data_IF_462910031397
#
_entry.id   IF_462910031397
#
_cell.length_a   1.000
_cell.length_b   1.000
_cell.length_c   1.000
_cell.angle_alpha   90.00
_cell.angle_beta   90.00
_cell.angle_gamma   90.00
#
_symmetry.space_group_name_H-M   'P 1'
#
loop_
_entity.id
_entity.type
_entity.pdbx_description
1 polymer ?
#
# COMPACT_ATOMS: atom_id res chain seq x y z
N UNK A 1 1.86 -29.80 30.32
CA UNK A 1 2.50 -28.83 30.35
C UNK A 1 2.77 -28.20 28.97
N UNK A 2 2.20 -27.09 29.13
CA UNK A 2 2.24 -26.25 28.02
C UNK A 2 3.35 -25.19 28.09
N UNK A 3 4.43 -24.93 27.82
CA UNK A 3 5.40 -23.63 28.22
C UNK A 3 4.94 -22.52 26.94
N UNK A 4 4.71 -21.03 27.75
CA UNK A 4 4.57 -20.12 27.19
C UNK A 4 5.34 -19.46 26.89
N UNK A 5 5.98 -19.19 25.62
CA UNK A 5 6.56 -18.30 25.15
C UNK A 5 6.73 -17.12 25.74
N UNK A 6 7.71 -16.61 26.61
CA UNK A 6 7.73 -15.08 27.26
C UNK A 6 8.57 -14.12 26.74
N UNK A 7 7.40 -13.67 25.36
CA UNK A 7 8.21 -12.57 24.95
C UNK A 7 8.11 -11.32 25.71
N UNK A 8 9.73 -11.31 26.31
CA UNK A 8 9.94 -9.95 26.93
C UNK A 8 9.47 -8.96 25.57
N UNK A 9 8.43 -8.08 25.76
CA UNK A 9 8.66 -6.44 24.81
C UNK A 9 9.94 -5.90 25.69
N UNK A 10 10.75 -5.41 25.19
CA UNK A 10 11.88 -4.07 25.64
C UNK A 10 11.39 -3.11 25.15
N UNK A 11 10.95 -2.38 26.16
CA UNK A 11 10.48 -1.08 25.96
C UNK A 11 12.00 -0.84 26.30
N UNK A 12 12.62 0.31 25.37
CA UNK A 12 13.89 0.94 25.59
C UNK A 12 13.19 2.12 26.39
N UNK A 13 14.19 2.06 28.07
CA UNK A 13 14.53 3.41 29.26
C UNK A 13 14.55 4.81 28.70
N UNK A 14 14.24 6.04 28.70
CA UNK A 14 14.05 7.08 28.13
C UNK A 14 14.61 7.70 28.91
N UNK A 15 15.45 8.11 28.97
CA UNK A 15 16.28 9.21 30.13
C UNK A 15 15.66 10.31 29.94
N UNK A 16 14.95 10.60 31.05
CA UNK A 16 14.53 12.06 30.95
C UNK A 16 13.52 12.42 31.99
N UNK A 17 13.79 13.73 32.89
CA UNK A 17 12.87 13.19 34.30
C UNK A 17 11.59 13.64 33.94
N UNK A 18 10.92 13.07 34.77
CA UNK A 18 9.44 12.93 34.92
C UNK A 18 8.63 14.72 35.67
N UNK A 19 8.35 15.28 34.63
CA UNK A 19 7.84 16.04 35.56
C UNK A 19 6.10 15.55 35.15
N UNK A 20 5.50 15.55 36.35
CA UNK A 20 3.74 15.11 35.58
C UNK A 20 3.29 16.29 34.76
N UNK A 21 2.60 16.20 34.08
CA UNK A 21 1.66 17.59 32.57
C UNK A 21 0.58 17.69 33.49
N UNK A 22 0.65 18.92 34.23
CA UNK A 22 -0.83 19.88 34.48
C UNK A 22 -1.69 19.20 33.45
N UNK A 23 -2.95 18.55 33.71
CA UNK A 23 -3.89 19.02 32.45
C UNK A 23 -4.26 20.58 32.94
N UNK A 24 -4.19 21.23 32.04
CA UNK A 24 -5.08 22.91 32.18
C UNK A 24 -6.03 22.49 30.93
N UNK A 25 -7.04 22.39 31.47
CA UNK A 25 -8.43 22.85 30.57
C UNK A 25 -8.27 23.80 30.29
N UNK A 26 -8.83 24.29 28.95
CA UNK A 26 -8.16 25.26 28.00
C UNK A 26 -9.44 25.56 26.56
N UNK A 27 -10.51 25.64 26.65
CA UNK A 27 -10.85 26.42 25.40
C UNK A 27 -10.41 27.77 24.76
N UNK A 28 -9.14 27.53 23.97
CA UNK A 28 -8.28 28.34 23.57
C UNK A 28 -8.07 28.40 22.35
N UNK A 29 -8.95 29.06 21.55
CA UNK A 29 -9.26 29.72 20.11
C UNK A 29 -7.92 29.36 19.69
N UNK A 30 -7.38 28.22 18.80
CA UNK A 30 -6.19 27.82 17.64
C UNK A 30 -6.09 28.81 16.76
N UNK A 31 -5.27 30.15 17.06
CA UNK A 31 -4.67 30.82 15.77
C UNK A 31 -4.14 30.04 14.60
N UNK A 32 -4.59 30.46 13.43
CA UNK A 32 -4.40 29.72 12.37
C UNK A 32 -2.84 29.17 12.44
N UNK A 33 -1.77 29.71 12.71
CA UNK A 33 -0.69 29.16 13.43
C UNK A 33 -0.36 27.46 14.23
N UNK A 34 -1.29 27.73 15.30
CA UNK A 34 -0.82 27.03 16.49
C UNK A 34 -1.71 25.85 15.41
N UNK A 35 -3.16 26.13 14.85
CA UNK A 35 -3.81 24.86 14.17
C UNK A 35 -2.60 23.74 12.86
N UNK A 36 -1.76 24.97 12.32
CA UNK A 36 -0.81 24.61 11.39
C UNK A 36 0.72 23.64 12.27
N UNK A 37 0.69 24.02 13.06
CA UNK A 37 1.82 23.42 13.93
C UNK A 37 1.03 22.28 14.27
N UNK A 38 0.34 21.98 15.32
CA UNK A 38 -0.50 21.17 15.47
C UNK A 38 -1.23 20.11 14.65
N UNK A 39 -1.24 20.45 13.51
CA UNK A 39 -1.60 19.79 12.16
C UNK A 39 0.25 18.93 11.40
N UNK A 40 1.10 19.73 11.36
CA UNK A 40 2.32 19.35 11.23
C UNK A 40 3.15 18.81 12.09
N UNK A 41 2.83 18.85 13.98
CA UNK A 41 3.57 17.72 13.95
C UNK A 41 2.60 16.54 14.93
N UNK A 42 1.49 16.61 14.10
CA UNK A 42 0.38 15.24 14.19
C UNK A 42 0.57 14.74 12.72
N UNK A 43 1.21 15.20 11.64
CA UNK A 43 1.07 14.77 10.44
C UNK A 43 2.85 14.00 10.24
N UNK A 44 3.80 15.11 10.89
CA UNK A 44 5.15 14.56 11.89
C UNK A 44 5.27 13.54 12.48
N UNK A 45 4.42 13.09 13.19
CA UNK A 45 4.27 11.47 14.01
C UNK A 45 3.86 10.18 13.37
N UNK A 46 2.22 10.75 12.51
CA UNK A 46 2.10 10.37 11.63
C UNK A 46 2.94 9.56 10.10
N UNK A 47 3.61 10.51 10.29
CA UNK A 47 4.74 10.58 8.86
C UNK A 47 6.18 9.22 9.98
N UNK A 48 6.09 8.13 10.24
CA UNK A 48 7.16 7.52 10.57
C UNK A 48 8.19 7.67 9.25
N UNK A 49 8.80 8.28 9.33
CA UNK A 49 9.79 8.84 8.15
C UNK A 49 9.84 8.01 7.30
N UNK A 50 9.54 8.12 6.43
CA UNK A 50 10.31 7.10 4.91
C UNK A 50 12.10 8.26 5.34
N UNK A 51 13.21 6.75 5.79
CA UNK A 51 14.30 7.18 5.96
C UNK A 51 15.36 7.76 4.83
N UNK A 52 15.18 8.73 4.30
CA UNK A 52 15.87 9.31 3.11
C UNK A 52 17.14 8.12 3.20
N UNK A 53 17.01 7.50 1.57
CA UNK A 53 17.78 6.58 1.73
C UNK A 53 17.33 5.00 2.40
N UNK A 54 17.68 4.17 1.75
CA UNK A 54 17.86 2.40 2.70
C UNK A 54 19.10 2.69 3.34
N UNK A 55 18.89 3.08 4.69
CA UNK A 55 20.01 2.55 5.75
C UNK A 55 19.57 1.23 6.50
N UNK A 56 20.13 0.31 5.92
CA UNK A 56 19.96 -1.08 6.75
C UNK A 56 21.00 -0.98 8.30
N UNK A 57 20.29 -0.69 9.12
CA UNK A 57 20.68 -0.35 10.79
C UNK A 57 21.57 -1.08 10.75
N UNK A 58 23.00 -1.77 10.75
CA UNK A 58 23.77 -2.91 11.44
C UNK A 58 23.98 -2.75 12.81
N UNK A 59 23.85 -3.41 13.95
CA UNK A 59 24.16 -3.81 15.13
C UNK A 59 25.17 -2.98 15.88
N UNK A 60 26.08 -2.03 15.16
CA UNK A 60 27.09 -1.78 15.22
C UNK A 60 26.90 -0.38 15.42
N UNK A 61 25.67 0.09 14.66
CA UNK A 61 25.26 1.69 14.22
C UNK A 61 25.76 2.19 13.08
N UNK A 62 26.50 1.23 12.22
CA UNK A 62 26.97 1.54 10.86
C UNK A 62 25.68 1.45 9.77
N UNK A 63 25.21 2.20 8.99
CA UNK A 63 24.11 1.80 8.26
C UNK A 63 24.79 1.79 6.38
N UNK A 64 24.56 0.33 6.43
CA UNK A 64 25.10 -0.16 5.27
C UNK A 64 23.70 0.38 4.46
N UNK A 65 24.20 1.00 3.11
CA UNK A 65 23.25 1.00 1.82
C UNK A 65 23.50 0.02 1.17
N UNK A 66 23.12 -1.09 0.78
CA UNK A 66 22.87 -2.04 -0.49
C UNK A 66 22.32 -1.96 -1.67
N UNK A 67 23.84 -1.25 -2.13
CA UNK A 67 23.30 -0.60 -3.38
C UNK A 67 22.96 -1.60 -4.80
N UNK A 68 22.59 -3.32 -3.96
CA UNK A 68 21.88 -3.68 -5.22
C UNK A 68 20.36 -3.66 -5.04
N UNK A 69 19.65 -2.88 -3.65
CA UNK A 69 18.22 -2.69 -3.55
C UNK A 69 18.14 -1.37 -3.99
N UNK A 70 17.00 -1.21 -5.18
CA UNK A 70 16.01 0.07 -5.57
C UNK A 70 15.63 0.89 -4.50
N UNK A 71 16.27 1.77 -4.63
CA UNK A 71 15.95 3.24 -3.73
C UNK A 71 14.62 3.75 -3.92
N UNK A 72 14.60 3.76 -5.27
CA UNK A 72 13.56 4.59 -5.88
C UNK A 72 12.05 3.99 -6.94
N UNK A 73 11.08 3.86 -6.98
CA UNK A 73 10.42 2.89 -8.21
C UNK A 73 9.76 4.24 -9.20
N UNK A 74 8.44 3.72 -9.57
CA UNK A 74 7.84 4.74 -10.53
C UNK A 74 7.38 5.75 -9.60
N UNK A 75 7.15 6.84 -10.32
CA UNK A 75 6.83 8.37 -10.14
C UNK A 75 7.93 8.90 -9.41
N UNK A 76 9.34 8.57 -9.41
CA UNK A 76 10.48 8.79 -8.27
C UNK A 76 9.92 8.40 -6.88
N UNK A 77 9.29 7.62 -6.72
CA UNK A 77 8.78 7.41 -5.30
C UNK A 77 10.05 6.83 -4.77
N UNK A 78 9.82 6.86 -3.38
CA UNK A 78 11.29 6.74 -2.30
C UNK A 78 10.27 4.82 -2.70
N UNK A 79 11.50 3.77 -1.71
CA UNK A 79 11.31 2.34 -1.53
C UNK A 79 12.44 2.66 -0.41
N UNK A 80 11.85 2.50 0.95
CA UNK A 80 12.46 2.27 2.42
C UNK A 80 12.55 0.70 2.64
N UNK A 81 13.45 0.30 3.38
CA UNK A 81 13.53 -0.87 4.00
C UNK A 81 13.96 -1.38 5.57
N UNK A 82 12.97 -2.08 5.56
CA UNK A 82 12.90 -2.51 7.54
C UNK A 82 14.39 -3.17 7.81
N UNK A 83 14.70 -3.39 9.21
CA UNK A 83 15.78 -4.00 9.23
C UNK A 83 15.91 -5.09 8.81
N UNK A 84 14.84 -6.07 8.88
CA UNK A 84 14.72 -7.46 8.24
C UNK A 84 14.44 -7.84 6.78
N UNK A 85 14.97 -6.39 6.14
CA UNK A 85 15.05 -7.14 4.56
C UNK A 85 13.65 -5.92 3.54
N UNK A 86 12.50 -6.13 4.29
CA UNK A 86 11.65 -5.76 3.73
C UNK A 86 11.17 -4.85 3.43
N UNK A 87 10.61 -4.38 1.81
CA UNK A 87 10.37 -3.41 1.04
C UNK A 87 9.14 -2.56 1.84
N UNK A 88 9.13 -1.15 2.24
CA UNK A 88 8.17 -0.04 2.31
C UNK A 88 7.57 0.77 1.29
N UNK A 89 6.74 0.39 0.37
CA UNK A 89 7.02 0.97 -0.93
C UNK A 89 5.88 2.38 -0.46
N UNK A 90 6.24 3.88 -0.72
CA UNK A 90 6.13 4.96 -0.18
C UNK A 90 4.13 5.24 -1.01
N UNK A 91 3.90 4.69 -2.33
CA UNK A 91 3.11 4.72 -2.96
C UNK A 91 1.64 3.86 -2.28
N UNK A 92 2.20 3.25 -1.48
CA UNK A 92 0.76 2.43 -0.48
C UNK A 92 0.10 4.02 0.00
N UNK A 93 1.03 5.01 0.46
CA UNK A 93 0.62 5.86 1.16
C UNK A 93 -0.51 6.83 -0.15
N UNK A 94 -0.34 6.78 -0.86
CA UNK A 94 -1.34 7.36 -2.79
C UNK A 94 -2.23 6.14 -2.88
N UNK A 95 -2.55 4.81 -2.62
CA UNK A 95 -3.45 4.13 -2.36
C UNK A 95 -4.60 4.27 -1.57
N UNK A 96 -3.89 4.18 -0.40
CA UNK A 96 -4.50 4.56 1.25
C UNK A 96 -5.42 5.95 1.03
N UNK A 97 -4.61 6.71 0.43
CA UNK A 97 -5.41 8.31 0.83
C UNK A 97 -6.45 7.94 -0.56
N UNK A 98 -6.40 7.47 -1.72
CA UNK A 98 -7.43 7.72 -2.24
C UNK A 98 -8.51 6.70 -2.66
N UNK A 99 -8.47 6.30 -1.85
CA UNK A 99 -9.12 4.59 -1.27
C UNK A 99 -10.67 5.18 -1.41
N UNK A 100 -11.33 6.39 -0.34
CA UNK A 100 -12.52 7.09 -0.30
C UNK A 100 -12.57 8.10 -1.49
N UNK A 101 -11.70 8.50 -1.87
CA UNK A 101 -12.00 9.26 -3.10
C UNK A 101 -12.52 8.64 -4.60
N UNK A 102 -12.04 7.08 -4.75
CA UNK A 102 -12.30 6.69 -5.87
C UNK A 102 -13.93 6.03 -5.61
N UNK A 103 -14.25 5.81 -7.26
CA UNK A 103 -15.61 5.38 -7.03
C UNK A 103 -15.33 3.95 -7.25
N UNK A 104 -16.24 3.34 -6.95
CA UNK A 104 -16.31 1.37 -6.98
C UNK A 104 -15.59 0.98 -5.84
N UNK A 105 -14.88 1.80 -4.46
CA UNK A 105 -14.10 1.01 -3.83
C UNK A 105 -14.70 0.27 -2.78
N UNK A 106 -16.27 1.20 -2.68
CA UNK A 106 -17.07 0.69 -1.29
C UNK A 106 -17.68 -0.78 -1.32
N UNK A 107 -17.80 -1.55 -0.63
CA UNK A 107 -17.90 -2.89 -0.55
C UNK A 107 -17.24 -4.08 -2.04
N UNK A 108 -16.14 -3.54 -2.14
CA UNK A 108 -15.15 -4.24 -3.43
C UNK A 108 -13.90 -4.93 -2.61
N UNK A 109 -13.50 -6.04 -2.76
CA UNK A 109 -12.11 -6.79 -2.48
C UNK A 109 -10.89 -5.93 -2.88
N UNK A 110 -10.43 -5.22 -2.44
CA UNK A 110 -9.22 -4.31 -3.03
C UNK A 110 -7.85 -5.48 -3.00
N UNK A 111 -7.22 -5.47 -4.26
CA UNK A 111 -6.01 -5.69 -4.48
C UNK A 111 -5.48 -4.93 -4.96
N UNK A 112 -3.71 -4.83 -4.41
CA UNK A 112 -3.20 -3.71 -4.64
C UNK A 112 -1.61 -4.26 -4.95
N UNK A 113 -0.99 -3.77 -5.53
CA UNK A 113 0.72 -3.81 -5.79
C UNK A 113 1.11 -2.35 -5.43
N UNK A 114 1.87 -2.24 -4.10
CA UNK A 114 2.38 -0.80 -3.60
C UNK A 114 3.55 -0.60 -4.27
N UNK A 115 4.59 -1.26 -4.98
CA UNK A 115 5.70 -1.16 -5.69
C UNK A 115 5.07 -0.30 -7.03
N UNK A 116 4.00 -0.36 -7.50
CA UNK A 116 3.39 0.12 -8.76
C UNK A 116 2.35 0.87 -8.33
N UNK A 117 2.21 1.43 -7.48
CA UNK A 117 0.45 2.07 -6.98
C UNK A 117 -0.28 2.18 -8.26
N UNK A 118 -0.57 0.51 -7.93
CA UNK A 118 -1.95 -0.11 -8.84
C UNK A 118 -2.97 -0.36 -7.35
N UNK A 119 -4.20 -0.15 -7.68
CA UNK A 119 -5.10 -0.81 -7.20
C UNK A 119 -6.33 -1.18 -8.00
N UNK A 120 -6.93 -2.47 -7.66
CA UNK A 120 -7.77 -3.82 -8.58
C UNK A 120 -9.15 -3.41 -7.10
N UNK A 121 -10.49 -2.79 -7.89
CA UNK A 121 -10.90 -3.09 -6.89
C UNK A 121 -12.14 -4.32 -7.68
N UNK A 122 -12.39 -5.34 -6.92
CA UNK A 122 -13.14 -6.47 -7.39
C UNK A 122 -14.62 -6.85 -6.71
N UNK A 123 -15.86 -6.68 -7.17
CA UNK A 123 -17.04 -6.67 -6.59
C UNK A 123 -18.30 -7.43 -7.59
N UNK A 124 -19.31 -7.95 -6.77
CA UNK A 124 -19.85 -8.99 -6.96
C UNK A 124 -21.25 -7.84 -8.18
N UNK A 125 -21.98 -8.07 -9.19
CA UNK A 125 -22.49 -7.53 -9.98
C UNK A 125 -23.88 -8.47 -10.39
N UNK A 126 -25.02 -8.05 -10.45
CA UNK A 126 -25.81 -8.38 -11.01
C UNK A 126 -26.55 -8.34 -12.11
N UNK A 127 -26.44 -8.48 -13.83
CA UNK A 127 -26.76 -7.60 -15.14
C UNK A 127 -28.31 -9.02 -15.52
N UNK A 128 -29.00 -7.67 -15.10
CA UNK A 128 -30.34 -8.48 -15.95
C UNK A 128 -30.37 -8.05 -17.49
N UNK A 129 -30.79 -9.16 -18.05
CA UNK A 129 -30.91 -9.18 -19.38
C UNK A 129 -32.33 -8.73 -19.75
N UNK A 130 -32.60 -7.37 -20.30
CA UNK A 130 -34.61 -6.58 -20.44
C UNK A 130 -35.01 -7.44 -21.33
N UNK A 131 -34.12 -8.31 -22.47
CA UNK A 131 -35.30 -8.95 -23.70
C UNK A 131 -34.79 -10.34 -22.72
N UNK A 132 -34.40 -11.15 -22.20
CA UNK A 132 -34.54 -12.33 -21.82
C UNK A 132 -35.19 -12.67 -20.25
N UNK A 133 -35.34 -11.30 -19.65
CA UNK A 133 -35.74 -11.17 -18.29
C UNK A 133 -34.76 -12.42 -17.14
N UNK A 134 -33.53 -12.29 -18.02
CA UNK A 134 -32.64 -13.16 -17.00
C UNK A 134 -31.42 -12.41 -16.19
N UNK A 135 -31.29 -12.76 -15.41
CA UNK A 135 -30.12 -12.21 -14.10
C UNK A 135 -28.82 -12.95 -14.48
N UNK A 136 -27.94 -12.33 -14.72
CA UNK A 136 -26.53 -13.20 -14.81
C UNK A 136 -25.94 -12.84 -13.43
N UNK A 137 -25.25 -13.25 -13.10
CA UNK A 137 -24.24 -12.97 -12.23
C UNK A 137 -23.11 -12.90 -12.39
N UNK A 138 -21.66 -11.70 -11.84
CA UNK A 138 -20.74 -11.68 -12.58
C UNK A 138 -19.78 -10.79 -11.54
N UNK A 139 -18.40 -10.86 -11.99
CA UNK A 139 -17.54 -9.58 -10.99
C UNK A 139 -17.22 -8.87 -11.96
N UNK A 140 -17.67 -7.14 -11.21
CA UNK A 140 -16.74 -5.89 -12.13
C UNK A 140 -15.56 -6.31 -11.53
N UNK A 141 -14.05 -5.73 -12.32
CA UNK A 141 -13.13 -5.33 -11.55
C UNK A 141 -12.91 -4.23 -12.61
N UNK A 142 -12.37 -2.87 -11.35
CA UNK A 142 -12.36 -1.58 -11.95
C UNK A 142 -10.94 -1.03 -11.55
N UNK A 143 -9.41 -0.83 -12.25
CA UNK A 143 -8.53 -0.87 -12.24
C UNK A 143 -8.16 0.76 -12.17
N UNK A 144 -7.37 1.18 -10.66
CA UNK A 144 -6.87 2.76 -10.86
C UNK A 144 -5.62 2.78 -10.48
N UNK A 145 -4.76 3.71 -11.25
CA UNK A 145 -3.01 3.42 -11.66
C UNK A 145 -2.81 4.56 -10.59
N UNK A 146 -1.62 5.25 -9.88
CA UNK A 146 -1.39 6.06 -9.33
C UNK A 146 -2.65 7.50 -8.30
N UNK A 147 -2.32 8.52 -8.74
CA UNK A 147 -3.25 9.42 -8.05
C UNK A 147 -4.61 9.54 -9.22
N UNK A 148 -5.22 8.64 -9.80
CA UNK A 148 -6.38 8.89 -10.76
C UNK A 148 -7.10 8.82 -10.16
N UNK A 149 -8.33 9.69 -9.95
CA UNK A 149 -9.76 9.71 -9.75
C UNK A 149 -10.51 8.81 -10.27
N UNK A 150 -10.18 8.84 -12.12
CA UNK A 150 -10.81 7.87 -12.82
C UNK A 150 -10.43 6.97 -12.80
N UNK A 151 -10.89 5.80 -13.25
CA UNK A 151 -10.50 4.18 -13.31
C UNK A 151 -9.95 4.19 -14.76
N UNK A 152 -8.35 4.29 -14.70
CA UNK A 152 -8.02 3.04 -15.78
C UNK A 152 -8.49 2.69 -17.05
N UNK A 153 -9.19 1.20 -16.17
CA UNK A 153 -9.88 0.38 -16.64
C UNK A 153 -11.06 0.05 -16.34
N UNK A 154 -12.30 -1.02 -16.61
CA UNK A 154 -13.02 -1.43 -15.70
C UNK A 154 -14.01 -2.44 -17.10
N UNK A 155 -13.91 -3.56 -16.44
CA UNK A 155 -14.57 -4.98 -17.20
C UNK A 155 -15.37 -5.83 -16.36
N UNK A 156 -16.10 -6.39 -16.53
CA UNK A 156 -16.67 -7.72 -16.09
C UNK A 156 -16.29 -9.13 -16.58
N UNK A 157 -16.09 -9.97 -15.31
CA UNK A 157 -15.95 -11.27 -15.63
C UNK A 157 -16.42 -12.09 -14.97
N UNK A 158 -16.58 -13.09 -15.51
CA UNK A 158 -17.97 -14.26 -15.29
C UNK A 158 -17.69 -15.45 -14.26
N UNK A 159 -16.62 -15.64 -14.57
CA UNK A 159 -15.69 -16.89 -13.36
C UNK A 159 -14.66 -16.72 -13.11
N UNK A 160 -14.08 -17.62 -11.89
CA UNK A 160 -13.32 -17.09 -11.48
C UNK A 160 -11.54 -17.24 -11.97
N UNK A 161 -11.63 -18.06 -13.07
CA UNK A 161 -10.44 -18.17 -14.03
C UNK A 161 -10.39 -17.24 -15.06
N UNK A 162 -11.37 -16.73 -15.29
CA UNK A 162 -11.21 -15.10 -16.07
C UNK A 162 -10.75 -14.30 -15.50
N UNK A 163 -11.01 -13.90 -13.57
CA UNK A 163 -10.55 -12.77 -13.03
C UNK A 163 -9.02 -13.17 -12.78
N UNK A 164 -8.58 -14.53 -12.22
CA UNK A 164 -7.24 -14.71 -11.92
C UNK A 164 -6.18 -14.14 -13.17
N UNK A 165 -6.83 -14.61 -14.80
CA UNK A 165 -5.79 -14.10 -15.96
C UNK A 165 -5.93 -12.42 -16.30
N UNK A 166 -7.24 -11.76 -15.69
CA UNK A 166 -7.59 -10.62 -15.82
C UNK A 166 -6.96 -9.88 -15.10
N UNK A 167 -6.46 -10.53 -13.37
CA UNK A 167 -5.77 -10.03 -12.39
C UNK A 167 -4.52 -10.16 -13.06
N UNK A 168 -3.66 -10.73 -13.48
CA UNK A 168 -2.49 -11.17 -14.26
C UNK A 168 -1.90 -10.59 -14.83
N UNK A 169 -3.26 -10.04 -16.24
CA UNK A 169 -2.43 -9.27 -17.17
C UNK A 169 -2.89 -7.96 -16.84
N UNK A 170 -3.70 -6.90 -15.94
CA UNK A 170 -3.80 -6.36 -15.81
C UNK A 170 -1.96 -5.81 -14.44
N UNK A 171 -1.36 -6.60 -13.89
CA UNK A 171 -0.74 -5.97 -13.60
C UNK A 171 0.72 -6.46 -13.96
N UNK A 172 0.55 -7.23 -15.46
CA UNK A 172 1.75 -7.31 -16.13
C UNK A 172 2.32 -5.87 -16.90
N UNK A 173 0.87 -5.49 -16.95
CA UNK A 173 0.49 -4.29 -18.53
C UNK A 173 0.71 -3.12 -17.51
N UNK A 174 0.82 -3.07 -16.35
CA UNK A 174 0.79 -1.78 -15.44
C UNK A 174 2.18 -1.84 -15.48
N UNK A 175 3.26 -2.97 -14.96
CA UNK A 175 4.42 -3.02 -14.77
C UNK A 175 5.08 -2.93 -16.58
N UNK A 176 4.72 -3.64 -17.42
CA UNK A 176 5.43 -3.51 -18.42
C UNK A 176 5.06 -1.53 -19.08
N UNK A 177 3.83 -0.97 -19.23
CA UNK A 177 3.72 0.36 -19.13
C UNK A 177 4.88 1.12 -18.17
N UNK A 178 4.79 0.66 -17.07
CA UNK A 178 5.52 1.58 -16.46
C UNK A 178 7.46 1.49 -16.70
N UNK A 179 7.66 0.34 -16.48
CA UNK A 179 8.90 0.22 -16.97
C UNK A 179 9.47 0.70 -18.17
N UNK A 180 8.73 1.30 -18.98
CA UNK A 180 9.07 1.92 -20.03
C UNK A 180 9.66 3.35 -20.12
N UNK A 181 8.97 3.96 -18.30
CA UNK A 181 8.99 5.55 -18.50
C UNK A 181 9.79 5.45 -17.03
N UNK A 182 10.26 4.90 -16.48
CA UNK A 182 10.68 4.09 -15.29
C UNK A 182 11.95 3.39 -15.05
N UNK A 183 12.92 3.53 -14.06
CA UNK A 183 13.48 2.00 -13.99
C UNK A 183 13.34 1.51 -12.90
N UNK A 184 12.70 0.53 -13.36
CA UNK A 184 12.59 -0.47 -12.69
C UNK A 184 13.24 -1.51 -11.89
N UNK A 185 15.04 -1.30 -12.83
CA UNK A 185 15.36 -2.41 -12.52
C UNK A 185 15.70 -2.83 -10.48
N UNK A 186 15.66 -4.15 -10.37
CA UNK A 186 16.15 -4.93 -9.49
C UNK A 186 15.11 -4.80 -8.51
N UNK A 187 13.69 -4.53 -9.31
CA UNK A 187 12.35 -4.64 -8.84
C UNK A 187 12.40 -6.71 -8.42
N UNK A 188 12.18 -7.12 -7.25
CA UNK A 188 12.12 -8.98 -7.18
C UNK A 188 10.36 -8.72 -7.64
N UNK A 189 10.39 -10.54 -7.43
CA UNK A 189 9.14 -10.90 -7.53
C UNK A 189 7.83 -10.39 -6.05
N UNK A 190 8.77 -10.80 -5.26
CA UNK A 190 7.57 -9.77 -3.90
C UNK A 190 7.30 -8.49 -4.63
N UNK A 191 8.13 -7.66 -5.37
CA UNK A 191 7.52 -6.22 -5.28
C UNK A 191 6.20 -6.19 -6.27
N UNK A 192 6.38 -7.20 -7.27
CA UNK A 192 5.62 -7.15 -7.66
C UNK A 192 4.40 -8.37 -7.51
N UNK A 193 3.46 -8.16 -6.82
CA UNK A 193 2.26 -9.29 -6.32
C UNK A 193 1.23 -7.92 -6.17
N UNK A 194 0.32 -8.25 -6.19
CA UNK A 194 -1.15 -8.07 -6.55
C UNK A 194 -1.45 -8.34 -4.91
N UNK A 195 -1.70 -7.76 -3.85
CA UNK A 195 -2.02 -8.18 -2.57
C UNK A 195 -3.09 -8.51 -2.30
N UNK A 196 -4.39 -9.07 -2.06
CA UNK A 196 -5.36 -8.97 -1.60
C UNK A 196 -5.57 -9.02 -0.16
N UNK A 197 -6.97 -7.86 -0.46
CA UNK A 197 -7.67 -7.61 1.42
C UNK A 197 -8.62 -8.87 1.98
N UNK A 198 -8.39 -9.64 0.90
CA UNK A 198 -9.39 -10.66 1.23
C UNK A 198 -9.40 -11.91 0.80
N UNK A 199 -9.12 -13.15 1.84
CA UNK A 199 -8.59 -14.59 1.74
C UNK A 199 -9.21 -15.01 0.61
N UNK A 200 -10.25 -14.64 0.36
CA UNK A 200 -11.47 -15.41 -1.12
C UNK A 200 -10.27 -15.50 -1.81
N UNK A 201 -9.68 -14.04 -2.12
CA UNK A 201 -8.82 -14.09 -3.47
C UNK A 201 -7.56 -14.41 -3.14
N UNK A 202 -6.60 -15.19 -3.92
CA UNK A 202 -5.33 -15.15 -3.57
C UNK A 202 -4.64 -14.36 -4.06
N UNK A 203 -3.29 -13.68 -3.85
CA UNK A 203 -2.39 -12.32 -4.21
C UNK A 203 -1.55 -13.19 -5.33
N UNK A 204 -1.44 -12.06 -6.65
CA UNK A 204 -1.41 -12.50 -7.83
C UNK A 204 0.27 -11.96 -7.80
N UNK A 205 0.78 -12.50 -8.63
CA UNK A 205 2.40 -12.03 -8.41
C UNK A 205 3.50 -12.34 -10.27
N UNK A 206 4.11 -11.57 -10.44
CA UNK A 206 4.92 -11.73 -11.20
C UNK A 206 6.07 -12.78 -11.41
N UNK A 207 6.13 -13.64 -11.48
CA UNK A 207 7.22 -14.90 -11.34
C UNK A 207 8.53 -14.11 -12.43
N UNK A 208 9.25 -13.62 -11.58
CA UNK A 208 10.60 -13.14 -12.59
C UNK A 208 11.54 -14.48 -12.34
N UNK A 209 11.77 -15.04 -14.33
CA UNK A 209 12.88 -15.91 -14.03
C UNK A 209 13.77 -15.33 -14.05
N UNK A 210 15.21 -15.89 -13.15
CA UNK A 210 16.46 -15.14 -13.21
C UNK A 210 17.24 -15.97 -14.14
#
# INVERSE_FOLDING_TARGET
MRQESNDKIIYGRFGGQHAPAVVQDGTGSLTRGGLIEHLSRTFKGLIRRPVSGAWIGQSDGSAAFDQRKPSTGPYNAFIGYYEDGRANHFLRFVIDKMRDSRAYTRNAVELRCDALCLAVYVSGITQIDPVERKASEGLRVVVYDHDSLKSTSMCSVKNPEELADKLYQILVTTYNRLSRQYNLAGFTSDFLVLRSSHPAIPDIGITMER
#
